data_IF_032081091599
#
_entry.id   IF_032081091599
#
_cell.length_a   1.000
_cell.length_b   1.000
_cell.length_c   1.000
_cell.angle_alpha   90.00
_cell.angle_beta   90.00
_cell.angle_gamma   90.00
#
_symmetry.space_group_name_H-M   'P 1'
#
loop_
_entity.id
_entity.type
_entity.pdbx_description
1 polymer ?
#
# COMPACT_ATOMS: atom_id res chain seq x y z
N UNK A 1 -22.88 -3.88 1.89
CA UNK A 1 -21.72 -4.30 2.84
C UNK A 1 -20.55 -4.35 2.86
N UNK A 2 -19.82 -3.64 2.90
CA UNK A 2 -18.23 -3.68 2.94
C UNK A 2 -17.53 -5.07 3.60
N UNK A 3 -17.12 -5.49 3.06
CA UNK A 3 -16.44 -7.14 3.56
C UNK A 3 -15.14 -7.00 4.62
N UNK A 4 -15.26 -7.35 5.83
CA UNK A 4 -14.49 -7.12 6.89
C UNK A 4 -13.06 -7.92 6.34
N UNK A 5 -12.57 -7.72 5.61
CA UNK A 5 -11.04 -7.89 4.91
C UNK A 5 -10.16 -7.43 5.76
N UNK A 6 -10.43 -6.61 7.07
CA UNK A 6 -8.96 -6.00 7.41
C UNK A 6 -7.99 -7.37 8.68
N UNK A 7 -8.47 -8.15 7.99
CA UNK A 7 -7.25 -9.76 8.03
C UNK A 7 -6.33 -10.22 7.29
N UNK A 8 -6.71 -9.71 6.74
CA UNK A 8 -4.82 -9.94 5.58
C UNK A 8 -4.50 -8.91 4.77
N UNK A 9 -3.86 -7.80 5.59
CA UNK A 9 -2.61 -6.82 5.21
C UNK A 9 -1.97 -7.94 4.40
N UNK A 10 -2.09 -8.26 3.09
CA UNK A 10 -1.23 -9.12 1.86
C UNK A 10 -0.83 -8.39 1.60
N UNK A 11 0.34 -8.20 1.11
CA UNK A 11 1.41 -7.74 -0.06
C UNK A 11 0.48 -7.27 -1.36
N UNK A 12 -0.41 -8.58 -1.73
CA UNK A 12 -0.91 -7.97 -2.94
C UNK A 12 -2.03 -7.29 -2.79
N UNK A 13 -2.85 -6.73 -1.01
CA UNK A 13 -3.69 -5.87 -1.24
C UNK A 13 -2.72 -4.47 -1.37
N UNK A 14 -1.75 -4.47 -0.41
CA UNK A 14 -1.29 -3.23 -1.03
C UNK A 14 -1.09 -2.88 -2.54
N UNK A 15 -0.54 -3.52 -2.43
CA UNK A 15 0.05 -3.54 -4.22
C UNK A 15 -1.14 -2.80 -4.98
N UNK A 16 -2.28 -3.55 -4.97
CA UNK A 16 -3.79 -3.47 -5.94
C UNK A 16 -4.34 -2.07 -5.18
N UNK A 17 -4.10 -1.49 -4.20
CA UNK A 17 -4.80 -0.48 -3.35
C UNK A 17 -3.65 0.49 -4.23
N UNK A 18 -2.27 0.64 -4.23
CA UNK A 18 -1.40 1.50 -4.09
C UNK A 18 -1.94 2.08 -5.99
N UNK A 19 -1.96 1.16 -6.70
CA UNK A 19 -2.45 1.47 -7.99
C UNK A 19 -4.07 1.80 -8.46
N UNK A 20 -4.86 1.20 -7.32
CA UNK A 20 -6.02 1.61 -7.29
C UNK A 20 -5.84 3.51 -7.24
N UNK A 21 -5.26 3.88 -6.59
CA UNK A 21 -4.82 5.09 -5.12
C UNK A 21 -3.96 6.27 -6.65
N UNK A 22 -3.04 5.45 -7.56
CA UNK A 22 -2.52 5.93 -8.31
C UNK A 22 -3.23 6.17 -9.63
N UNK A 23 -4.25 5.39 -10.32
CA UNK A 23 -5.06 5.29 -11.17
C UNK A 23 -6.35 6.25 -11.00
N UNK A 24 -7.01 6.48 -9.48
CA UNK A 24 -8.03 7.09 -9.77
C UNK A 24 -7.79 8.25 -8.73
N UNK A 25 -6.21 9.09 -8.61
CA UNK A 25 -6.27 10.12 -8.13
C UNK A 25 -5.17 10.28 -8.59
N UNK A 26 -4.38 9.86 -9.86
CA UNK A 26 -3.38 10.66 -10.43
C UNK A 26 -1.94 10.95 -9.38
N UNK A 27 -2.03 9.67 -8.74
CA UNK A 27 -0.52 10.04 -7.88
C UNK A 27 0.79 9.58 -8.27
N UNK A 28 1.81 10.03 -8.29
CA UNK A 28 2.66 9.55 -8.13
C UNK A 28 3.10 8.24 -7.51
N UNK A 29 4.07 7.00 -7.37
CA UNK A 29 4.31 6.20 -6.81
C UNK A 29 4.48 6.12 -4.97
N UNK A 30 5.37 7.44 -5.38
CA UNK A 30 5.55 8.23 -3.87
C UNK A 30 4.30 8.67 -3.18
N UNK A 31 3.64 8.92 -3.56
CA UNK A 31 2.14 10.14 -3.46
C UNK A 31 1.24 9.05 -2.41
N UNK A 32 0.91 8.19 -3.55
CA UNK A 32 0.33 6.86 -3.56
C UNK A 32 0.68 6.10 -2.28
N UNK A 33 2.24 5.99 -1.84
CA UNK A 33 2.79 5.53 -0.98
C UNK A 33 2.30 6.00 0.29
N UNK A 34 3.05 7.18 0.43
CA UNK A 34 2.34 8.28 1.86
C UNK A 34 0.88 7.80 1.99
N UNK A 35 0.19 8.25 0.85
CA UNK A 35 -1.31 8.29 1.32
C UNK A 35 -1.84 7.20 1.73
N UNK A 36 -1.47 5.90 1.15
CA UNK A 36 -1.69 4.34 1.84
C UNK A 36 -1.03 3.77 3.09
N UNK A 37 0.02 4.88 3.67
CA UNK A 37 0.67 4.67 4.70
C UNK A 37 -0.38 5.67 5.29
N UNK A 38 -0.70 6.69 5.27
CA UNK A 38 -1.44 7.28 6.15
C UNK A 38 -2.99 6.79 6.36
N UNK A 39 -3.43 6.17 5.43
CA UNK A 39 -4.69 5.38 5.53
C UNK A 39 -4.80 4.07 6.20
N UNK A 40 -3.65 3.43 5.41
CA UNK A 40 -3.58 2.05 5.96
C UNK A 40 -2.74 1.88 7.99
N UNK A 41 -1.81 2.65 8.01
CA UNK A 41 -1.44 2.82 9.36
C UNK A 41 -1.15 3.69 10.17
N UNK A 42 -2.44 5.12 9.80
CA UNK A 42 -2.66 6.46 10.50
C UNK A 42 -1.36 7.16 11.12
N UNK A 43 -0.20 6.66 9.83
CA UNK A 43 1.48 7.85 10.48
C UNK A 43 2.23 6.98 11.75
N UNK A 44 1.54 5.30 11.87
CA UNK A 44 1.86 4.79 13.15
C UNK A 44 2.21 3.25 12.46
N UNK A 45 3.71 3.04 11.81
CA UNK A 45 4.31 1.66 11.06
C UNK A 45 4.34 0.70 12.38
N UNK A 46 4.24 1.04 13.67
CA UNK A 46 4.16 -0.32 14.55
C UNK A 46 2.38 -0.21 14.61
N UNK A 47 1.70 -0.11 14.32
CA UNK A 47 0.47 0.18 14.34
C UNK A 47 0.01 -1.80 14.21
N UNK A 48 0.24 -1.98 12.70
CA UNK A 48 0.05 -2.91 12.50
C UNK A 48 1.49 -4.24 12.06
N UNK A 49 2.21 -3.99 12.73
CA UNK A 49 3.45 -4.65 12.81
C UNK A 49 4.61 -4.26 11.68
N UNK A 50 6.15 -4.63 12.11
CA UNK A 50 6.83 -4.73 11.40
C UNK A 50 6.72 -5.26 9.69
N UNK A 51 6.09 -6.72 10.30
CA UNK A 51 6.31 -7.46 8.76
C UNK A 51 5.10 -6.82 7.92
N UNK A 52 3.46 -6.25 8.57
CA UNK A 52 3.04 -5.43 7.97
C UNK A 52 3.94 -4.24 6.67
N UNK A 53 4.59 -3.54 7.64
CA UNK A 53 5.54 -2.61 6.84
C UNK A 53 6.35 -3.32 5.90
N UNK A 54 6.90 -4.09 6.38
CA UNK A 54 8.04 -4.97 5.44
C UNK A 54 6.83 -5.17 3.88
N UNK A 55 5.88 -5.61 3.89
CA UNK A 55 4.75 -6.17 2.49
C UNK A 55 4.55 -4.86 2.40
N UNK A 56 4.44 -4.04 2.84
CA UNK A 56 3.66 -2.81 2.33
C UNK A 56 4.75 -2.10 1.04
N UNK A 57 6.25 -1.78 1.71
CA UNK A 57 7.65 -1.40 1.15
C UNK A 57 7.85 -2.11 -0.28
N UNK A 58 7.96 -3.89 0.28
CA UNK A 58 7.83 -4.45 -0.82
C UNK A 58 6.92 -3.94 -1.98
N UNK A 59 5.82 -4.16 -1.69
CA UNK A 59 4.85 -4.08 -2.66
C UNK A 59 4.96 -2.57 -3.41
N UNK A 60 5.80 -1.29 -2.88
CA UNK A 60 6.05 -0.45 -3.36
C UNK A 60 7.30 -0.50 -4.01
N UNK A 61 8.43 -1.51 -3.69
CA UNK A 61 9.55 -1.51 -4.80
C UNK A 61 9.00 -2.45 -5.57
N UNK A 62 7.98 -2.97 -5.74
CA UNK A 62 7.69 -4.28 -7.07
C UNK A 62 6.75 -3.34 -8.23
N UNK A 63 6.16 -2.25 -7.48
CA UNK A 63 5.22 -1.37 -8.54
C UNK A 63 6.40 -1.09 -9.36
N UNK A 64 7.30 0.25 -8.55
CA UNK A 64 8.28 1.09 -8.63
C UNK A 64 9.37 0.08 -10.04
N UNK A 65 9.56 -1.06 -9.74
CA UNK A 65 9.94 -1.80 -10.51
C UNK A 65 9.47 -2.23 -11.89
N UNK A 66 8.80 -2.48 -11.81
CA UNK A 66 7.23 -2.72 -13.34
C UNK A 66 6.90 -1.56 -13.90
N UNK A 67 7.28 -0.56 -13.59
CA UNK A 67 7.05 0.67 -14.09
C UNK A 67 8.25 0.86 -14.76
N UNK A 68 9.40 0.37 -14.41
CA UNK A 68 10.35 0.74 -14.70
C UNK A 68 11.34 0.09 -16.04
N UNK A 69 10.70 -1.02 -16.59
CA UNK A 69 10.72 -1.67 -17.39
C UNK A 69 9.68 -1.89 -18.55
#
# INVERSE_FOLDING_TARGET
MITKNAGKLSKAYFKSYMQLVMSSRDFSLEKARSFAFEELFQGDEMKNGEETYQKFTQAYEELSQERTR
#
